data_IF_218584573890
#
_entry.id   IF_218584573890
#
_cell.length_a   1.000
_cell.length_b   1.000
_cell.length_c   1.000
_cell.angle_alpha   90.00
_cell.angle_beta   90.00
_cell.angle_gamma   90.00
#
_symmetry.space_group_name_H-M   'P 1'
#
loop_
_entity.id
_entity.type
_entity.pdbx_description
1 polymer ?
#
# COMPACT_ATOMS: atom_id res chain seq x y z
N UNK A 1 -11.26 -12.84 1.51
CA UNK A 1 -10.30 -13.36 0.83
C UNK A 1 -8.89 -13.62 1.48
N UNK A 2 -8.75 -14.95 1.92
CA UNK A 2 -6.75 -15.15 2.47
C UNK A 2 -5.52 -14.92 1.24
N UNK A 3 -4.95 -14.27 0.86
CA UNK A 3 -3.15 -14.27 0.77
C UNK A 3 -2.25 -14.05 1.06
N UNK A 4 -1.05 -15.13 0.89
CA UNK A 4 -0.94 -16.19 0.72
C UNK A 4 -1.80 -17.26 1.02
N UNK A 5 -1.79 -18.27 0.43
CA UNK A 5 -3.02 -19.24 1.16
C UNK A 5 -1.31 -20.06 2.50
N UNK A 6 -0.19 -20.55 2.23
CA UNK A 6 0.91 -21.03 3.16
C UNK A 6 1.42 -19.33 3.33
N UNK A 7 1.67 -19.28 5.06
CA UNK A 7 2.06 -18.03 5.59
C UNK A 7 3.87 -18.72 5.87
N UNK A 8 4.40 -18.58 5.39
CA UNK A 8 6.57 -18.81 5.65
C UNK A 8 6.74 -17.49 5.72
N UNK A 9 8.22 -17.01 6.10
CA UNK A 9 9.27 -16.27 5.72
C UNK A 9 8.92 -15.81 3.83
N UNK A 10 8.69 -17.12 3.27
CA UNK A 10 9.01 -17.28 1.89
C UNK A 10 8.25 -16.24 1.29
N UNK A 11 7.34 -16.25 1.87
CA UNK A 11 5.57 -15.82 1.30
C UNK A 11 5.58 -14.39 1.57
N UNK A 12 6.56 -13.70 1.76
CA UNK A 12 6.65 -12.08 1.82
C UNK A 12 7.27 -11.99 0.56
N UNK A 13 8.02 -12.60 -0.29
CA UNK A 13 8.37 -12.12 -1.81
C UNK A 13 7.62 -11.92 -2.62
N UNK A 14 6.07 -12.49 -2.96
CA UNK A 14 4.75 -12.52 -3.12
C UNK A 14 4.47 -10.70 -3.33
N UNK A 15 5.03 -10.16 -2.17
CA UNK A 15 3.98 -8.83 -2.16
C UNK A 15 5.42 -7.76 -2.54
N UNK A 16 4.88 -6.73 -2.89
CA UNK A 16 6.20 -5.59 -3.25
C UNK A 16 5.58 -4.32 -2.43
N UNK A 17 6.60 -3.94 -1.86
CA UNK A 17 5.77 -2.87 -0.87
C UNK A 17 6.49 -1.23 -1.11
N UNK A 18 5.84 -0.25 -1.43
CA UNK A 18 6.19 1.11 -1.72
C UNK A 18 5.78 2.18 -0.56
N UNK A 19 6.59 2.69 -0.32
CA UNK A 19 6.71 3.92 0.58
C UNK A 19 7.02 5.22 0.32
N UNK A 20 6.24 6.47 0.12
CA UNK A 20 7.15 7.80 0.60
C UNK A 20 6.48 8.45 0.76
N UNK A 21 7.70 8.99 1.95
CA UNK A 21 7.53 10.35 3.05
C UNK A 21 8.31 11.34 3.22
N UNK A 22 7.55 12.60 2.76
CA UNK A 22 7.58 14.25 3.04
C UNK A 22 6.92 14.83 4.11
N UNK A 23 7.63 15.24 4.83
CA UNK A 23 7.70 16.39 5.86
C UNK A 23 7.17 17.36 5.48
N UNK A 24 6.79 18.70 6.74
CA UNK A 24 6.81 19.92 6.83
C UNK A 24 5.59 20.62 6.11
N UNK A 25 4.17 19.57 6.44
CA UNK A 25 2.82 19.91 6.66
C UNK A 25 2.47 20.85 5.44
N UNK A 26 1.45 21.40 5.32
CA UNK A 26 1.04 22.36 4.38
C UNK A 26 1.66 22.63 3.23
N UNK A 27 3.13 23.64 3.75
CA UNK A 27 3.74 24.25 3.34
C UNK A 27 5.09 23.35 2.65
N UNK A 28 4.88 22.46 2.17
CA UNK A 28 5.92 21.22 1.82
C UNK A 28 4.77 20.45 1.05
N UNK A 29 3.57 20.45 0.73
CA UNK A 29 2.56 19.63 -0.23
C UNK A 29 3.02 18.19 1.24
N UNK A 30 3.18 18.56 2.25
CA UNK A 30 3.35 17.16 2.98
C UNK A 30 2.75 15.64 3.01
N UNK A 31 3.29 14.55 2.72
CA UNK A 31 2.43 13.36 2.69
C UNK A 31 3.29 12.24 3.36
N UNK A 32 2.26 10.85 3.02
CA UNK A 32 2.92 9.90 3.72
C UNK A 32 1.84 9.19 3.10
N UNK A 33 2.76 7.98 2.11
CA UNK A 33 2.06 7.11 0.63
C UNK A 33 2.51 5.51 0.99
N UNK A 34 1.63 4.97 1.24
CA UNK A 34 2.08 3.46 1.75
C UNK A 34 1.53 2.67 0.78
N UNK A 35 1.95 1.50 0.00
CA UNK A 35 1.52 0.49 -1.11
C UNK A 35 1.99 -0.62 -0.73
N UNK A 36 1.03 -1.96 -0.81
CA UNK A 36 1.36 -3.10 -0.97
C UNK A 36 0.79 -3.77 -2.33
N UNK A 37 1.16 -4.35 -2.69
CA UNK A 37 0.80 -4.84 -4.40
C UNK A 37 1.07 -6.49 -4.37
N UNK A 38 0.29 -7.13 -4.88
CA UNK A 38 0.77 -8.40 -5.24
C UNK A 38 -0.34 -8.89 -6.20
N UNK A 39 -0.21 -9.68 -6.52
CA UNK A 39 -1.08 -10.53 -7.54
C UNK A 39 -1.69 -11.99 -7.36
N UNK A 40 -2.79 -11.97 -7.87
CA UNK A 40 -3.24 -13.38 -7.07
C UNK A 40 -4.47 -13.88 -8.04
N UNK A 41 -4.76 -14.76 -8.99
CA UNK A 41 -5.45 -15.62 -9.88
C UNK A 41 -5.53 -14.71 -10.91
N UNK A 42 -4.33 -13.62 -11.63
CA UNK A 42 -4.20 -12.86 -12.88
C UNK A 42 -4.83 -11.60 -12.42
N UNK A 43 -5.19 -10.95 -11.60
CA UNK A 43 -5.48 -9.67 -11.01
C UNK A 43 -4.25 -9.32 -10.15
N UNK A 44 -3.97 -8.01 -10.08
CA UNK A 44 -3.09 -6.81 -9.49
C UNK A 44 -3.63 -6.29 -8.34
N UNK A 45 -3.35 -6.55 -6.79
CA UNK A 45 -4.21 -6.03 -5.85
C UNK A 45 -3.50 -4.85 -5.53
N UNK A 46 -3.58 -3.74 -5.25
CA UNK A 46 -2.68 -2.71 -4.25
C UNK A 46 -3.62 -1.98 -2.96
N UNK A 47 -3.02 -2.43 -1.95
CA UNK A 47 -3.64 -1.93 -0.72
C UNK A 47 -2.75 -0.42 -0.40
N UNK A 48 -3.52 0.25 -0.21
CA UNK A 48 -3.23 2.05 0.02
C UNK A 48 -3.80 1.82 1.05
N UNK A 49 -2.44 3.14 1.80
CA UNK A 49 -2.95 3.75 2.60
C UNK A 49 -2.00 5.20 2.74
N UNK A 50 -2.61 6.61 2.04
CA UNK A 50 -2.27 7.46 1.59
C UNK A 50 -2.81 9.00 3.11
N UNK A 51 -1.94 9.98 2.92
CA UNK A 51 -2.75 10.83 3.63
C UNK A 51 -1.60 12.12 2.92
N UNK A 52 -2.43 13.11 2.79
CA UNK A 52 -2.22 14.57 1.92
C UNK A 52 -2.42 15.51 2.63
N UNK A 53 -0.86 16.44 3.29
CA UNK A 53 -1.16 17.44 4.15
C UNK A 53 -2.33 18.81 3.35
N UNK A 54 -2.05 18.90 1.98
CA UNK A 54 -2.30 20.22 1.02
C UNK A 54 -4.26 20.75 1.58
N UNK A 55 -4.74 19.46 1.12
CA UNK A 55 -6.65 19.34 1.64
C UNK A 55 -6.64 18.37 3.16
N UNK A 56 -5.43 18.04 4.46
CA UNK A 56 -6.11 16.81 4.98
C UNK A 56 -6.77 15.68 5.02
N UNK A 57 -6.22 14.95 3.04
CA UNK A 57 -7.17 13.88 3.15
C UNK A 57 -6.70 12.85 3.79
N UNK A 58 -7.04 11.74 4.02
CA UNK A 58 -6.69 10.07 4.21
C UNK A 58 -7.48 9.57 3.56
N UNK A 59 -6.77 8.78 3.17
CA UNK A 59 -7.74 7.51 2.00
C UNK A 59 -7.13 6.45 2.43
N UNK A 60 -7.86 5.02 2.21
CA UNK A 60 -7.43 3.71 1.99
C UNK A 60 -8.06 2.87 1.48
N UNK A 61 -7.53 1.90 1.34
CA UNK A 61 -8.68 0.96 -0.12
C UNK A 61 -7.58 0.17 -0.46
N UNK A 62 -8.30 -1.01 -1.51
CA UNK A 62 -7.66 -1.84 -2.11
C UNK A 62 -7.79 -0.96 -3.91
N UNK A 63 -6.91 -0.74 -4.68
CA UNK A 63 -7.29 -0.64 -6.59
C UNK A 63 -7.02 -2.12 -6.67
N UNK A 64 -7.92 -3.05 -7.70
CA UNK A 64 -8.01 -3.74 -8.38
C UNK A 64 -7.72 -3.64 -9.58
N UNK A 65 -6.22 -4.30 -10.40
CA UNK A 65 -6.81 -4.07 -11.68
C UNK A 65 -6.47 -5.61 -12.15
N UNK A 66 -7.84 -5.73 -13.79
CA UNK A 66 -7.42 -7.25 -14.12
C UNK A 66 -6.06 -7.09 -14.94
N UNK A 67 -6.28 -8.21 -16.35
CA UNK A 67 -5.89 -8.39 -16.61
C UNK A 67 -5.59 -7.42 -18.44
N UNK A 68 -6.72 -6.78 -18.33
CA UNK A 68 -6.66 -5.67 -19.48
C UNK A 68 -6.27 -4.55 -18.88
N UNK A 69 -5.82 -4.30 -17.68
CA UNK A 69 -5.67 -2.95 -16.97
C UNK A 69 -6.78 -2.04 -16.31
N UNK A 70 -8.16 -3.17 -16.66
CA UNK A 70 -8.87 -2.54 -16.02
C UNK A 70 -8.75 -2.38 -14.39
N UNK A 71 -9.06 -0.70 -13.59
CA UNK A 71 -8.88 -0.61 -12.38
C UNK A 71 -10.41 -1.04 -11.82
N UNK A 72 -10.43 -1.50 -10.53
CA UNK A 72 -11.84 -1.21 -9.73
C UNK A 72 -11.27 -0.41 -8.28
N UNK A 73 -11.46 0.11 -7.58
CA UNK A 73 -11.01 0.58 -6.16
C UNK A 73 -12.29 0.57 -4.95
N UNK A 74 -11.90 -0.34 -3.94
CA UNK A 74 -12.27 -0.83 -3.17
C UNK A 74 -12.57 0.61 -2.03
N UNK A 75 -13.18 1.30 -1.49
CA UNK A 75 -13.07 2.35 -0.54
C UNK A 75 -12.66 1.90 0.55
N UNK A 76 -11.37 1.76 1.57
CA UNK A 76 -11.69 1.35 3.17
C UNK A 76 -11.95 2.42 4.17
N UNK A 77 -12.68 2.53 5.39
CA UNK A 77 -13.15 3.53 5.89
C UNK A 77 -11.38 3.57 6.88
N UNK A 78 -11.12 5.03 6.55
CA UNK A 78 -9.66 4.82 7.35
C UNK A 78 -9.66 4.62 8.78
N UNK A 79 -11.25 5.27 9.65
CA UNK A 79 -11.23 5.46 10.74
C UNK A 79 -10.83 3.93 11.49
N UNK A 80 -11.36 2.85 11.00
CA UNK A 80 -11.09 1.38 11.25
C UNK A 80 -9.93 0.22 11.00
N UNK A 81 -9.04 1.37 10.42
CA UNK A 81 -7.59 1.00 10.57
C UNK A 81 -7.06 0.28 11.97
N UNK A 82 -6.41 -1.09 12.08
CA UNK A 82 -6.12 -1.22 13.24
C UNK A 82 -4.63 -1.97 12.78
N UNK A 83 -3.66 -1.58 13.19
CA UNK A 83 -2.00 -1.45 12.87
C UNK A 83 -1.43 -0.94 12.05
N UNK A 84 -0.61 -1.17 11.01
CA UNK A 84 0.05 0.38 10.23
C UNK A 84 0.62 -0.80 8.99
N UNK A 85 0.19 -0.46 8.05
CA UNK A 85 0.56 -0.13 6.39
C UNK A 85 1.90 0.83 6.33
N UNK A 86 2.83 0.62 7.79
CA UNK A 86 3.98 1.49 7.39
C UNK A 86 4.79 1.18 7.95
N UNK A 87 6.06 1.23 7.69
CA UNK A 87 7.45 0.70 7.78
C UNK A 87 7.54 -0.73 8.29
N UNK A 88 6.82 -1.98 6.93
CA UNK A 88 6.91 -3.06 6.36
C UNK A 88 8.61 -3.62 6.10
N UNK A 89 9.26 -2.63 5.67
CA UNK A 89 10.65 -2.93 5.83
C UNK A 89 11.23 -2.69 7.05
N UNK A 90 11.22 -2.22 7.99
CA UNK A 90 11.65 -2.65 9.36
C UNK A 90 11.59 -4.02 9.86
N UNK A 91 11.24 -4.97 9.04
CA UNK A 91 11.27 -6.54 9.20
C UNK A 91 11.92 -7.15 8.64
N UNK A 92 12.38 -6.67 7.76
CA UNK A 92 13.48 -7.05 6.51
C UNK A 92 12.91 -8.47 5.46
N UNK A 93 11.71 -8.57 6.46
CA UNK A 93 11.04 -9.93 5.43
C UNK A 93 10.29 -9.45 3.94
N UNK A 94 10.55 -8.20 3.89
CA UNK A 94 10.14 -7.45 2.85
C UNK A 94 11.24 -6.70 2.15
N UNK A 95 11.06 -6.38 0.65
CA UNK A 95 12.47 -5.58 0.18
C UNK A 95 11.18 -4.18 -0.27
N UNK A 96 11.68 -3.25 0.13
CA UNK A 96 11.11 -2.16 0.03
C UNK A 96 11.52 -1.21 -1.60
N UNK A 97 10.36 -1.53 -2.65
CA UNK A 97 10.68 -0.73 -4.13
C UNK A 97 11.46 0.54 -3.70
N UNK A 98 12.27 1.09 -4.33
CA UNK A 98 12.84 2.50 -4.66
C UNK A 98 11.74 2.98 -5.63
N UNK A 99 11.09 3.48 -5.67
CA UNK A 99 10.63 3.59 -6.99
C UNK A 99 10.61 5.10 -7.61
N UNK A 100 11.73 6.14 -6.92
CA UNK A 100 12.46 7.51 -7.14
C UNK A 100 11.23 8.61 -7.34
N UNK A 101 10.04 8.49 -6.47
CA UNK A 101 9.31 9.31 -6.37
C UNK A 101 9.54 10.08 -4.91
#
# INVERSE_FOLDING_TARGET
>A
MEYPSERTEESWKKFKYNSYYRGGGKQNAGMSLNYLTFTNNGYQYQIFKTYQAEDESYSTGVTVTDAKGKETDIDGIYKTIKGCLCRLDDSHLILKEDTGL
#
